data_IF_599345920755
#
_entry.id   IF_599345920755
#
_cell.length_a   1.000
_cell.length_b   1.000
_cell.length_c   1.000
_cell.angle_alpha   90.00
_cell.angle_beta   90.00
_cell.angle_gamma   90.00
#
_symmetry.space_group_name_H-M   'P 1'
#
loop_
_entity.id
_entity.type
_entity.pdbx_description
1 polymer ?
#
# COMPACT_ATOMS: atom_id res chain seq x y z
N UNK A 1 5.55 -4.95 4.55
CA UNK A 1 4.14 -3.73 4.97
C UNK A 1 4.98 -2.67 4.16
N UNK A 2 4.20 -2.00 3.84
CA UNK A 2 5.01 -0.59 2.90
C UNK A 2 5.03 0.33 4.18
N UNK A 3 6.73 0.75 4.38
CA UNK A 3 6.77 1.51 5.07
C UNK A 3 6.25 2.93 4.61
N UNK A 4 5.90 3.63 6.18
CA UNK A 4 4.91 5.13 5.90
C UNK A 4 6.69 5.81 5.42
N UNK A 5 6.23 6.59 4.19
CA UNK A 5 7.49 7.65 3.61
C UNK A 5 7.31 9.07 4.62
N UNK A 6 8.66 9.79 4.35
CA UNK A 6 8.39 10.94 4.83
C UNK A 6 7.33 11.97 4.05
N UNK A 7 6.71 13.03 5.03
CA UNK A 7 5.79 13.99 3.98
C UNK A 7 6.36 14.73 3.45
N UNK A 8 6.15 14.73 1.95
CA UNK A 8 6.16 16.64 1.12
C UNK A 8 5.75 17.27 1.96
N UNK A 9 6.81 18.36 1.89
CA UNK A 9 6.31 19.56 2.45
C UNK A 9 5.80 20.78 1.28
N UNK A 10 6.15 20.35 0.21
CA UNK A 10 5.53 21.23 -1.30
C UNK A 10 5.32 20.23 -2.36
N UNK A 11 3.59 20.89 -2.56
CA UNK A 11 3.16 20.71 -3.73
C UNK A 11 2.09 19.16 -3.61
N UNK A 12 1.07 19.04 -3.15
CA UNK A 12 0.43 17.86 -3.01
C UNK A 12 0.08 16.55 -3.15
N UNK A 13 0.53 15.70 -2.23
CA UNK A 13 0.47 14.67 -1.92
C UNK A 13 0.08 13.71 -1.45
N UNK A 14 -1.86 14.09 -0.25
CA UNK A 14 -2.08 13.64 0.44
C UNK A 14 -2.29 14.11 1.69
N UNK A 15 -3.23 15.43 1.14
CA UNK A 15 -3.24 16.94 2.34
C UNK A 15 -3.20 16.26 3.94
N UNK A 16 -2.46 17.07 4.39
CA UNK A 16 -2.20 17.51 6.45
C UNK A 16 -3.18 18.16 6.35
N UNK A 17 -4.84 17.51 7.10
CA UNK A 17 -6.06 18.02 7.59
C UNK A 17 -5.75 18.94 9.07
N UNK A 18 -4.45 19.65 9.48
CA UNK A 18 -3.88 19.51 10.79
C UNK A 18 -3.16 21.12 10.50
N UNK A 19 -3.57 21.77 11.92
CA UNK A 19 -2.64 22.80 12.04
C UNK A 19 -1.07 22.39 12.58
N UNK A 20 0.05 22.39 11.56
CA UNK A 20 1.60 22.16 12.36
C UNK A 20 2.28 21.94 11.38
N UNK A 21 3.43 21.47 11.60
CA UNK A 21 4.63 21.03 10.92
C UNK A 21 4.24 19.59 10.21
N UNK A 22 4.40 19.04 8.83
CA UNK A 22 4.32 17.73 8.51
C UNK A 22 5.26 16.95 8.92
N UNK A 23 4.41 16.06 9.66
CA UNK A 23 4.99 14.96 10.45
C UNK A 23 5.02 13.41 10.15
N UNK A 24 5.51 12.09 9.60
CA UNK A 24 5.24 11.05 9.47
C UNK A 24 4.75 10.43 10.77
N UNK A 25 3.70 9.72 10.57
CA UNK A 25 3.36 8.60 11.60
C UNK A 25 4.43 7.39 11.56
N UNK A 26 4.26 7.16 13.11
CA UNK A 26 4.99 5.90 13.59
C UNK A 26 4.19 4.58 13.84
N UNK A 27 5.10 3.55 14.16
CA UNK A 27 4.75 2.40 14.71
C UNK A 27 3.66 1.94 13.65
N UNK A 28 2.88 2.50 12.53
CA UNK A 28 2.15 2.26 11.52
C UNK A 28 2.81 1.58 10.19
N UNK A 29 2.18 0.68 9.30
CA UNK A 29 2.46 0.33 7.83
C UNK A 29 1.05 0.06 7.01
N UNK A 30 1.27 0.56 5.62
CA UNK A 30 0.33 -0.23 4.91
C UNK A 30 0.68 -1.60 4.25
N UNK A 31 -0.33 -2.56 4.64
CA UNK A 31 -0.50 -3.92 3.92
C UNK A 31 -1.49 -4.33 3.47
N UNK A 32 -1.10 -4.70 2.59
CA UNK A 32 -1.76 -5.25 1.17
C UNK A 32 -2.33 -6.55 0.96
N UNK A 33 -3.21 -7.52 0.52
CA UNK A 33 -4.02 -8.19 0.41
C UNK A 33 -4.72 -8.63 -0.54
N UNK A 34 -5.02 -9.42 -0.83
CA UNK A 34 -5.63 -10.40 -2.18
C UNK A 34 -6.93 -10.55 -1.56
N UNK A 35 -8.05 -9.51 -2.58
CA UNK A 35 -9.17 -9.18 -2.14
C UNK A 35 -9.83 -11.12 -2.01
N UNK A 36 -9.32 -11.99 -3.06
CA UNK A 36 -10.23 -13.16 -2.70
C UNK A 36 -10.25 -13.97 -1.67
N UNK A 37 -9.14 -13.80 -0.96
CA UNK A 37 -8.73 -14.75 0.12
C UNK A 37 -8.17 -14.02 1.52
N UNK A 38 -8.19 -12.46 1.40
CA UNK A 38 -7.17 -11.74 2.38
C UNK A 38 -5.75 -12.15 2.92
N UNK A 39 -5.50 -13.12 2.01
CA UNK A 39 -3.61 -13.63 2.11
C UNK A 39 -3.14 -12.15 1.37
N UNK A 40 -1.50 -11.98 2.42
CA UNK A 40 -1.57 -11.24 2.78
C UNK A 40 -0.34 -11.14 1.20
N UNK A 41 -0.36 -9.74 0.25
CA UNK A 41 0.44 -9.77 -0.96
C UNK A 41 1.73 -9.34 -0.68
N UNK A 42 2.92 -10.17 -0.57
CA UNK A 42 4.35 -10.09 -0.22
C UNK A 42 4.81 -9.52 -0.82
N UNK A 43 5.53 -8.51 -0.59
CA UNK A 43 6.30 -7.60 -1.33
C UNK A 43 7.41 -7.91 -2.11
N UNK A 44 8.10 -7.76 -3.20
CA UNK A 44 9.04 -8.18 -3.98
C UNK A 44 9.07 -10.25 -4.31
N UNK A 45 7.75 -10.51 -3.87
CA UNK A 45 7.61 -11.57 -4.22
C UNK A 45 6.44 -11.65 -5.23
N UNK A 46 6.57 -12.63 -6.15
CA UNK A 46 5.17 -13.25 -6.79
C UNK A 46 3.63 -13.45 -6.52
N UNK A 47 2.69 -12.16 -6.75
CA UNK A 47 1.46 -12.41 -6.19
C UNK A 47 0.52 -13.66 -7.00
N UNK A 48 -1.04 -13.78 -6.54
CA UNK A 48 -1.61 -14.87 -7.03
C UNK A 48 -1.70 -14.51 -8.24
N UNK A 49 -1.88 -15.45 -9.39
CA UNK A 49 -2.01 -15.16 -10.78
C UNK A 49 -3.58 -15.18 -10.99
N UNK A 50 -3.70 -14.18 -11.96
CA UNK A 50 -5.14 -13.73 -12.76
C UNK A 50 -5.21 -14.67 -14.10
N UNK A 51 -6.00 -14.89 -14.78
CA UNK A 51 -6.30 -15.67 -15.86
C UNK A 51 -6.88 -14.39 -16.59
N UNK A 52 -5.90 -14.44 -17.95
CA UNK A 52 -6.74 -13.52 -18.71
C UNK A 52 -8.13 -13.90 -19.66
N UNK A 53 -8.98 -13.29 -19.64
CA UNK A 53 -10.32 -14.09 -20.10
C UNK A 53 -10.22 -13.79 -21.40
N UNK A 54 -11.99 -14.46 -21.56
CA UNK A 54 -11.90 -14.42 -22.95
C UNK A 54 -11.88 -12.69 -24.22
N UNK A 55 -12.12 -11.67 -23.34
CA UNK A 55 -12.36 -10.70 -23.98
C UNK A 55 -10.71 -10.16 -23.78
N UNK A 56 -10.14 -11.13 -22.93
CA UNK A 56 -8.48 -10.18 -22.88
C UNK A 56 -8.02 -9.30 -21.66
N UNK A 57 -9.16 -9.98 -21.04
CA UNK A 57 -9.18 -8.48 -19.73
C UNK A 57 -8.55 -9.77 -18.56
N UNK A 58 -7.63 -8.87 -17.65
CA UNK A 58 -7.55 -9.53 -16.32
C UNK A 58 -7.78 -8.19 -15.23
N UNK A 59 -8.97 -8.77 -13.88
CA UNK A 59 -8.58 -8.11 -12.82
C UNK A 59 -8.04 -8.43 -11.57
N UNK A 60 -7.03 -7.87 -11.28
CA UNK A 60 -6.46 -7.83 -10.00
C UNK A 60 -6.66 -7.09 -8.76
N UNK A 61 -7.57 -8.14 -7.90
CA UNK A 61 -8.44 -7.33 -6.82
C UNK A 61 -7.12 -6.94 -5.90
N UNK A 62 -6.85 -5.71 -5.39
CA UNK A 62 -6.79 -5.78 -3.78
C UNK A 62 -6.90 -5.35 -2.49
N UNK A 63 -6.60 -5.28 -1.56
CA UNK A 63 -7.25 -4.52 -0.10
C UNK A 63 -5.99 -4.13 0.40
N UNK A 64 -6.52 -2.55 0.68
CA UNK A 64 -5.07 -1.86 1.24
C UNK A 64 -5.08 -1.46 2.53
N UNK A 65 -4.58 -1.83 3.82
CA UNK A 65 -5.13 -1.28 5.22
C UNK A 65 -3.83 -1.27 6.42
N UNK A 66 -4.14 0.15 6.84
CA UNK A 66 -2.92 0.11 8.07
C UNK A 66 -2.98 -0.53 9.14
N UNK A 67 -2.04 -1.17 9.63
CA UNK A 67 -1.42 -2.41 10.61
C UNK A 67 -0.64 -1.99 11.55
N UNK A 68 -0.57 -1.79 12.75
CA UNK A 68 0.49 -1.78 13.32
C UNK A 68 1.78 -2.81 12.91
N UNK A 69 2.98 -1.69 13.04
CA UNK A 69 3.98 -2.29 12.95
C UNK A 69 4.80 -2.64 14.59
N UNK A 70 4.39 -1.32 15.19
CA UNK A 70 5.00 -1.65 16.75
C UNK A 70 3.69 -1.27 17.75
N UNK A 71 3.97 -1.67 19.17
CA UNK A 71 3.10 -1.47 20.11
C UNK A 71 2.33 0.44 20.58
N UNK A 72 3.58 0.83 19.94
CA UNK A 72 3.08 2.53 20.52
C UNK A 72 3.37 3.30 18.52
N UNK A 73 1.69 3.67 18.28
CA UNK A 73 1.50 4.62 17.07
C UNK A 73 1.47 6.26 17.44
N UNK A 74 1.85 6.75 16.84
CA UNK A 74 2.27 7.88 16.80
C UNK A 74 1.64 8.57 15.92
N UNK A 75 0.51 10.18 15.96
CA UNK A 75 0.17 10.54 14.85
C UNK A 75 1.20 11.10 13.81
N UNK A 76 0.21 11.43 12.77
CA UNK A 76 1.30 11.86 11.50
C UNK A 76 0.61 11.59 10.52
N UNK A 77 0.67 11.83 9.21
CA UNK A 77 0.76 11.35 7.80
C UNK A 77 1.12 9.77 7.47
N UNK A 78 0.07 9.13 7.12
CA UNK A 78 0.66 7.72 6.64
C UNK A 78 0.36 7.24 5.53
N UNK A 79 1.23 8.13 4.33
CA UNK A 79 1.53 8.34 2.36
C UNK A 79 2.59 6.54 2.90
N UNK A 80 2.36 6.02 1.57
CA UNK A 80 3.55 5.51 1.30
C UNK A 80 3.21 5.17 -0.18
N UNK A 81 4.51 4.84 -0.79
CA UNK A 81 4.08 4.28 -2.58
C UNK A 81 4.24 3.01 -2.67
N UNK A 82 4.38 2.15 -3.76
CA UNK A 82 4.25 0.57 -3.80
C UNK A 82 4.22 0.74 -5.88
N UNK A 83 4.93 -0.12 -6.29
CA UNK A 83 5.08 -0.23 -7.32
C UNK A 83 4.80 -1.54 -7.61
N UNK A 84 3.75 -1.95 -8.38
CA UNK A 84 3.42 -3.01 -9.32
C UNK A 84 4.21 -3.43 -10.40
N UNK A 85 4.77 -4.76 -10.87
CA UNK A 85 4.92 -5.16 -11.44
C UNK A 85 3.94 -6.38 -12.58
N UNK A 86 3.87 -6.27 -13.62
CA UNK A 86 2.81 -6.91 -14.56
C UNK A 86 3.38 -8.14 -15.42
N UNK A 87 3.77 -9.33 -15.38
CA UNK A 87 4.10 -10.40 -15.56
C UNK A 87 3.54 -11.08 -16.21
N UNK A 88 3.86 -11.27 -17.77
CA UNK A 88 3.00 -12.28 -18.80
C UNK A 88 3.69 -13.70 -18.37
N UNK A 89 3.25 -14.63 -18.17
CA UNK A 89 3.29 -16.25 -18.05
C UNK A 89 3.07 -16.57 -19.42
N UNK A 90 4.38 -17.32 -20.37
CA UNK A 90 4.53 -17.77 -21.63
C UNK A 90 3.59 -19.35 -20.94
#
# INVERSE_FOLDING_TARGET
DLKVGTPLTAGNPGDFTGTGQAIAATGVGIRIFNQSDNSQVKLYNDSAYTAIDAEGKAEMKFIARYVATNATVTAGTANADSQFTVEYKK
#
